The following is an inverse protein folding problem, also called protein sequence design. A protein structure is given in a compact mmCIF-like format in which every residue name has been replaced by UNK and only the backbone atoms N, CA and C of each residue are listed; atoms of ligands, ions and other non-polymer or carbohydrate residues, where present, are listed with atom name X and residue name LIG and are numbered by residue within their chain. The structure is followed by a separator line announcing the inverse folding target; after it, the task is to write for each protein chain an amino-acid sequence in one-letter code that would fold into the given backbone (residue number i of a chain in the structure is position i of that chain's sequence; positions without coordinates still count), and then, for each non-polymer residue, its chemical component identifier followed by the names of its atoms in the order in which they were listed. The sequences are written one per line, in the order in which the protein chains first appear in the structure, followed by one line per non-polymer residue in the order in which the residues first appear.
data_IF_344226681214
#
_entry.id   IF_344226681214
#
_cell.length_a   1.000
_cell.length_b   1.000
_cell.length_c   1.000
_cell.angle_alpha   90.00
_cell.angle_beta   90.00
_cell.angle_gamma   90.00
#
_symmetry.space_group_name_H-M   'P 1'
#
loop_
_entity.id
_entity.type
_entity.pdbx_description
1 polymer ?
#
# COMPACT_ATOMS: atom_id res chain seq x y z
N UNK A 1 -6.33 9.54 8.33
CA UNK A 1 -6.28 8.56 7.15
C UNK A 1 -5.14 9.78 6.00
N UNK A 2 -5.18 11.08 6.52
CA UNK A 2 -4.75 11.93 5.58
C UNK A 2 -2.74 11.88 5.30
N UNK A 3 -2.33 11.48 5.78
CA UNK A 3 -0.98 10.71 6.75
C UNK A 3 -0.42 9.35 6.13
N UNK A 4 0.09 8.93 5.48
CA UNK A 4 0.67 7.79 5.26
C UNK A 4 1.42 7.35 6.87
N UNK A 5 1.29 6.24 7.43
CA UNK A 5 1.06 5.44 8.79
C UNK A 5 1.66 4.52 8.31
N UNK A 6 2.59 3.80 8.20
CA UNK A 6 2.90 2.21 8.51
C UNK A 6 2.06 1.59 10.19
N UNK A 7 2.77 2.08 10.66
CA UNK A 7 1.98 1.34 12.11
C UNK A 7 0.91 1.62 11.85
N UNK A 8 -0.22 1.89 11.49
CA UNK A 8 -1.51 1.20 11.12
C UNK A 8 -2.31 -0.21 10.92
N UNK A 9 -0.75 -0.74 10.34
CA UNK A 9 -0.64 -2.43 9.56
C UNK A 9 0.41 -3.03 10.41
N UNK A 10 0.61 -2.74 11.88
CA UNK A 10 0.95 -3.28 13.16
C UNK A 10 0.52 -4.85 13.40
N UNK A 11 0.68 -5.23 14.14
CA UNK A 11 0.34 -6.93 14.40
C UNK A 11 -1.15 -6.70 15.31
N UNK A 12 -0.89 -5.62 16.44
CA UNK A 12 -1.60 -5.21 17.47
C UNK A 12 -3.13 -3.99 17.07
N UNK A 13 -2.72 -3.19 15.67
CA UNK A 13 -3.53 -2.33 15.53
C UNK A 13 -4.47 -2.86 14.29
N UNK A 14 -4.13 -4.11 13.28
CA UNK A 14 -4.78 -4.79 12.87
C UNK A 14 -5.85 -5.85 13.90
N UNK A 15 -5.68 -6.25 14.78
CA UNK A 15 -6.26 -6.87 15.40
C UNK A 15 -7.42 -5.88 16.30
N UNK A 16 -6.95 -4.81 16.59
CA UNK A 16 -7.92 -3.99 16.97
C UNK A 16 -8.82 -3.45 15.70
N UNK A 17 -8.48 -3.14 14.81
CA UNK A 17 -9.03 -3.05 13.65
C UNK A 17 -10.67 -3.48 13.47
N UNK A 18 -11.45 -2.48 12.82
CA UNK A 18 -12.68 -3.38 12.56
C UNK A 18 -13.06 -3.47 11.14
N UNK A 19 -13.64 -4.86 11.22
CA UNK A 19 -13.07 -6.03 9.67
C UNK A 19 -13.75 -5.27 8.46
N UNK A 20 -14.51 -4.85 8.68
CA UNK A 20 -14.48 -3.49 6.90
C UNK A 20 -13.87 -2.56 7.01
N UNK A 21 -13.01 -1.65 8.16
CA UNK A 21 -12.59 -0.61 7.84
C UNK A 21 -11.36 -0.40 6.68
N UNK A 22 -11.09 -1.86 6.39
CA UNK A 22 -9.72 -2.26 5.03
C UNK A 22 -10.42 -2.93 4.25
N UNK A 23 -11.20 -2.58 3.21
CA UNK A 23 -11.73 -3.50 2.05
C UNK A 23 -10.81 -2.68 0.76
N UNK A 24 -9.27 -2.90 0.50
CA UNK A 24 -8.82 -2.72 -0.71
C UNK A 24 -9.32 -3.65 -2.36
N UNK A 25 -9.55 -4.58 -1.72
CA UNK A 25 -9.91 -5.65 -2.93
C UNK A 25 -11.56 -6.10 -3.29
N UNK A 26 -11.81 -5.12 -2.07
CA UNK A 26 -13.58 -5.51 -1.84
C UNK A 26 -13.66 -7.05 -0.75
N UNK A 27 -15.06 -7.29 -0.99
CA UNK A 27 -15.10 -8.85 -0.03
C UNK A 27 -16.19 -9.88 -0.66
N UNK A 28 -16.64 -11.08 -0.20
CA UNK A 28 -17.78 -11.48 -1.03
C UNK A 28 -17.35 -12.09 -2.08
N UNK A 29 -18.45 -12.33 -2.68
CA UNK A 29 -17.78 -13.51 -4.31
C UNK A 29 -17.66 -12.92 -5.07
N UNK A 30 -17.73 -11.34 -4.98
CA UNK A 30 -17.28 -10.30 -6.37
C UNK A 30 -15.98 -9.60 -5.87
N UNK A 31 -15.24 -10.07 -4.99
CA UNK A 31 -14.03 -9.96 -4.40
C UNK A 31 -12.89 -10.05 -5.45
N UNK A 32 -11.78 -9.23 -5.45
CA UNK A 32 -10.54 -9.18 -6.24
C UNK A 32 -10.30 -10.29 -6.45
N UNK A 33 -10.47 -11.18 -7.66
CA UNK A 33 -9.70 -12.41 -8.30
C UNK A 33 -8.58 -12.42 -7.98
N UNK A 34 -7.56 -11.32 -8.36
CA UNK A 34 -5.87 -11.29 -8.43
C UNK A 34 -5.10 -10.87 -7.10
N UNK A 35 -6.18 -10.98 -6.26
CA UNK A 35 -5.76 -10.21 -4.71
C UNK A 35 -4.40 -11.07 -4.24
N UNK A 36 -4.50 -11.89 -3.69
CA UNK A 36 -3.10 -13.11 -3.53
C UNK A 36 -2.16 -12.46 -4.57
N UNK A 37 -2.41 -12.73 -6.29
CA UNK A 37 -1.25 -12.49 -6.80
C UNK A 37 -0.71 -11.05 -6.85
N UNK A 38 -1.88 -9.78 -6.54
CA UNK A 38 -1.41 -8.54 -6.33
C UNK A 38 -0.47 -8.25 -5.19
N UNK A 39 -1.06 -8.46 -4.31
CA UNK A 39 -0.14 -8.37 -2.84
C UNK A 39 1.45 -9.01 -2.92
N UNK A 40 1.58 -10.48 -3.88
CA UNK A 40 2.77 -10.74 -3.72
C UNK A 40 3.43 -10.37 -5.02
N UNK A 41 3.14 -10.05 -6.26
CA UNK A 41 3.53 -9.39 -7.17
C UNK A 41 4.41 -7.98 -6.51
N UNK A 42 3.63 -7.17 -5.85
CA UNK A 42 3.70 -5.94 -5.15
C UNK A 42 5.01 -6.26 -4.07
N UNK A 43 5.27 -6.85 -3.45
CA UNK A 43 6.23 -7.32 -2.38
C UNK A 43 7.66 -7.56 -2.96
N UNK A 44 7.02 -8.74 -4.17
CA UNK A 44 8.11 -8.92 -4.70
C UNK A 44 9.34 -7.87 -5.20
N UNK A 45 8.43 -7.10 -6.16
CA UNK A 45 8.75 -6.27 -6.77
C UNK A 45 9.37 -5.00 -5.81
N UNK A 46 8.81 -4.12 -4.66
CA UNK A 46 9.43 -3.40 -3.73
C UNK A 46 10.97 -4.28 -3.58
N UNK A 47 10.27 -5.30 -2.90
CA UNK A 47 11.82 -5.60 -2.25
C UNK A 47 13.20 -6.44 -2.90
N UNK A 48 12.74 -6.64 -4.57
CA UNK A 48 13.71 -6.06 -5.22
C UNK A 48 14.12 -4.89 -5.95
N UNK A 49 13.67 -3.81 -5.76
CA UNK A 49 13.89 -2.62 -6.00
C UNK A 49 14.73 -1.71 -4.43
N UNK A 50 14.20 -2.26 -3.71
CA UNK A 50 15.17 -1.87 -2.63
C UNK A 50 16.70 -2.72 -2.38
N UNK A 51 16.33 -4.10 -2.33
CA UNK A 51 17.85 -4.76 -2.28
C UNK A 51 18.56 -4.20 -3.22
N UNK A 52 17.88 -3.99 -4.74
CA UNK A 52 19.21 -3.76 -5.55
C UNK A 52 19.72 -2.14 -6.16
N UNK A 53 18.40 -1.26 -5.34
CA UNK A 53 19.01 0.02 -5.89
C UNK A 53 18.43 0.53 -4.68
N UNK A 54 19.29 2.20 -4.65
CA UNK A 54 19.15 3.02 -4.07
C UNK A 54 17.96 4.30 -4.60
N UNK A 55 17.10 4.44 -3.94
CA UNK A 55 15.82 5.19 -4.72
C UNK A 55 15.88 6.37 -4.00
N UNK A 56 16.53 7.73 -4.90
CA UNK A 56 16.33 9.18 -4.52
C UNK A 56 15.58 9.99 -5.78
N UNK A 57 15.39 11.17 -5.04
CA UNK A 57 14.11 12.03 -5.17
C UNK A 57 15.14 13.03 -6.57
N UNK A 58 14.37 13.09 -7.84
CA UNK A 58 15.11 13.89 -8.73
C UNK A 58 14.67 15.47 -8.84
N UNK A 59 14.82 16.05 -9.80
CA UNK A 59 14.87 17.67 -10.09
C UNK A 59 12.77 17.77 -10.68
N UNK A 60 12.37 16.52 -10.62
CA UNK A 60 11.09 16.23 -11.09
C UNK A 60 10.04 15.87 -9.97
N UNK A 61 10.78 15.27 -9.31
CA UNK A 61 9.82 14.07 -7.71
C UNK A 61 9.22 15.57 -7.23
N UNK A 62 7.86 15.65 -6.90
CA UNK A 62 7.13 16.85 -6.20
C UNK A 62 7.16 15.86 -4.70
N UNK A 63 7.65 16.95 -4.41
CA UNK A 63 7.58 16.85 -2.82
C UNK A 63 7.22 17.73 -1.77
N UNK A 64 5.94 18.55 -1.10
CA UNK A 64 5.11 16.86 -1.47
C UNK A 64 4.69 16.52 -2.26
N UNK A 65 4.01 14.84 -1.98
CA UNK A 65 3.60 14.70 -3.27
C UNK A 65 1.70 15.55 -3.41
N UNK A 66 1.86 16.51 -4.38
CA UNK A 66 0.18 16.87 -4.95
C UNK A 66 -0.51 15.61 -5.26
N UNK A 67 -1.85 15.85 -4.89
CA UNK A 67 -2.56 14.65 -5.59
C UNK A 67 -3.77 15.88 -6.66
N UNK A 68 -3.55 15.59 -7.72
CA UNK A 68 -4.43 16.59 -8.48
C UNK A 68 -5.79 16.11 -8.36
N UNK A 69 -6.62 17.32 -8.13
CA UNK A 69 -8.09 17.41 -7.78
C UNK A 69 -8.76 16.69 -9.06
N UNK A 70 -9.58 15.50 -8.52
CA UNK A 70 -10.45 14.86 -9.41
C UNK A 70 -11.85 16.10 -10.05
#
# INVERSE_FOLDING_TARGET
PEKFNPEHFSAENKAKRHPYAYLPFGQGPRNCIAMRFALTETKAAIAHLVYNFKIEPCEKTQIPMTRSPK
#
